data_IF_519263656874
#
_entry.id   IF_519263656874
#
_cell.length_a   1.000
_cell.length_b   1.000
_cell.length_c   1.000
_cell.angle_alpha   90.00
_cell.angle_beta   90.00
_cell.angle_gamma   90.00
#
_symmetry.space_group_name_H-M   'P 1'
#
loop_
_entity.id
_entity.type
_entity.pdbx_description
1 polymer ?
#
# COMPACT_ATOMS: atom_id res chain seq x y z
N UNK A 1 -8.49 -56.30 21.54
CA UNK A 1 -7.55 -56.68 20.58
C UNK A 1 -7.04 -56.15 19.38
N UNK A 2 -6.10 -55.58 18.50
CA UNK A 2 -5.42 -55.12 17.39
C UNK A 2 -5.33 -53.62 17.38
N UNK A 3 -3.98 -54.01 17.92
CA UNK A 3 -3.23 -52.32 17.39
C UNK A 3 -2.80 -52.77 15.89
N UNK A 4 -3.90 -52.19 15.30
CA UNK A 4 -3.57 -52.49 13.73
C UNK A 4 -2.79 -51.07 13.23
N UNK A 5 -1.22 -50.76 13.60
CA UNK A 5 -0.81 -49.80 13.30
C UNK A 5 0.88 -49.86 12.83
N UNK A 6 1.50 -51.53 13.14
CA UNK A 6 2.87 -51.60 12.94
C UNK A 6 3.75 -52.95 11.81
N UNK A 7 2.26 -52.56 10.70
CA UNK A 7 3.05 -53.47 9.63
C UNK A 7 3.56 -52.65 8.36
N UNK A 8 3.42 -51.22 8.27
CA UNK A 8 4.15 -50.90 7.47
C UNK A 8 5.32 -50.28 7.78
N UNK A 9 5.83 -50.06 8.84
CA UNK A 9 7.16 -50.16 8.81
C UNK A 9 8.16 -51.43 8.73
N UNK A 10 7.45 -52.55 8.87
CA UNK A 10 8.32 -53.91 8.68
C UNK A 10 9.49 -53.77 8.23
N UNK A 11 9.60 -53.30 7.01
CA UNK A 11 10.43 -53.33 6.43
C UNK A 11 11.87 -52.86 6.65
N UNK A 12 11.69 -51.63 7.32
CA UNK A 12 12.67 -50.91 8.27
C UNK A 12 13.38 -52.04 9.38
N UNK A 13 12.74 -52.96 10.17
CA UNK A 13 13.18 -53.06 11.38
C UNK A 13 13.49 -54.64 10.42
N UNK A 14 13.24 -54.93 9.46
CA UNK A 14 14.18 -56.54 8.50
C UNK A 14 15.10 -56.53 8.26
N UNK A 15 15.87 -55.03 7.75
CA UNK A 15 16.88 -55.00 7.35
C UNK A 15 18.18 -55.32 8.23
N UNK A 16 18.90 -56.50 7.85
CA UNK A 16 20.11 -56.75 8.85
C UNK A 16 20.98 -56.09 8.75
N UNK A 17 21.17 -55.62 9.61
CA UNK A 17 22.48 -54.59 10.09
C UNK A 17 23.68 -55.36 9.60
N UNK A 18 24.25 -54.83 8.59
CA UNK A 18 25.29 -55.41 7.50
C UNK A 18 26.53 -54.93 9.16
N UNK A 19 27.27 -55.59 9.11
CA UNK A 19 28.86 -55.81 9.87
C UNK A 19 29.54 -54.44 9.75
N UNK A 20 29.06 -53.61 11.08
CA UNK A 20 30.31 -52.10 10.89
C UNK A 20 31.38 -52.12 10.21
N UNK A 21 31.99 -53.38 10.15
CA UNK A 21 33.60 -53.52 9.53
C UNK A 21 33.75 -54.49 8.61
N UNK A 22 33.14 -54.74 7.41
CA UNK A 22 33.82 -55.55 6.64
C UNK A 22 34.31 -54.68 6.03
N UNK A 23 35.55 -55.13 5.79
CA UNK A 23 36.40 -54.39 4.78
C UNK A 23 36.17 -54.79 3.69
N UNK A 24 35.55 -54.07 2.64
CA UNK A 24 35.57 -54.78 1.40
C UNK A 24 36.87 -54.74 0.55
N UNK A 25 37.40 -55.73 -0.08
CA UNK A 25 38.20 -55.40 -0.73
C UNK A 25 38.53 -54.55 -2.26
N UNK A 26 39.36 -53.87 -1.86
CA UNK A 26 39.38 -52.54 -3.12
C UNK A 26 38.77 -52.68 -4.81
N UNK A 27 37.60 -52.23 -5.13
CA UNK A 27 37.56 -53.00 -6.96
C UNK A 27 38.19 -51.45 -7.35
N UNK A 28 38.49 -52.34 -8.31
CA UNK A 28 39.28 -51.46 -9.14
C UNK A 28 38.13 -50.22 -9.28
N UNK A 29 38.54 -49.27 -9.62
CA UNK A 29 37.50 -48.16 -10.22
C UNK A 29 38.09 -47.95 -11.31
N UNK A 30 36.99 -48.19 -12.58
CA UNK A 30 36.58 -48.39 -13.98
C UNK A 30 35.12 -48.26 -13.59
N UNK A 31 34.67 -47.01 -13.35
CA UNK A 31 33.29 -46.72 -13.84
C UNK A 31 33.39 -45.46 -14.50
N UNK A 32 33.64 -44.95 -15.28
CA UNK A 32 33.30 -43.70 -16.54
C UNK A 32 31.90 -44.04 -16.16
N UNK A 33 31.35 -42.53 -15.38
CA UNK A 33 29.89 -42.38 -15.41
C UNK A 33 29.27 -42.60 -17.10
N UNK A 34 27.88 -43.08 -16.95
CA UNK A 34 27.30 -43.03 -18.23
C UNK A 34 26.96 -41.77 -18.44
N UNK A 35 27.60 -40.58 -19.15
CA UNK A 35 27.30 -39.60 -19.26
C UNK A 35 25.82 -39.80 -20.71
N UNK A 36 24.44 -39.41 -18.93
CA UNK A 36 23.48 -39.24 -19.21
C UNK A 36 23.04 -38.22 -20.48
N UNK A 37 22.81 -38.30 -21.51
CA UNK A 37 22.03 -37.59 -22.26
C UNK A 37 20.83 -37.57 -22.87
N UNK A 38 20.25 -36.75 -21.82
CA UNK A 38 18.51 -37.21 -22.32
C UNK A 38 18.50 -36.05 -23.75
N UNK A 39 18.56 -37.11 -24.84
CA UNK A 39 17.63 -36.26 -25.96
C UNK A 39 15.96 -35.84 -25.67
N UNK A 40 15.55 -35.11 -25.46
CA UNK A 40 13.91 -34.82 -24.85
C UNK A 40 13.90 -34.67 -26.52
N UNK A 41 13.07 -35.90 -26.73
CA UNK A 41 12.47 -35.74 -28.01
C UNK A 41 10.79 -35.03 -28.00
N UNK A 42 11.18 -34.05 -29.15
CA UNK A 42 10.19 -32.64 -28.95
C UNK A 42 9.15 -33.67 -29.34
N UNK A 43 7.83 -33.05 -28.76
CA UNK A 43 7.07 -34.44 -28.76
C UNK A 43 6.22 -33.03 -29.75
N UNK A 44 5.60 -33.62 -30.59
CA UNK A 44 4.47 -32.49 -31.85
C UNK A 44 3.27 -32.03 -30.85
N UNK A 45 2.74 -31.38 -30.43
CA UNK A 45 1.83 -30.46 -30.27
C UNK A 45 0.69 -31.45 -30.03
N UNK A 46 0.41 -31.88 -29.58
CA UNK A 46 -1.14 -32.66 -29.72
C UNK A 46 -2.17 -31.44 -30.04
N UNK A 47 -3.26 -32.09 -31.40
CA UNK A 47 -3.95 -31.24 -32.07
C UNK A 47 -5.27 -30.95 -30.96
N UNK A 48 -5.20 -29.75 -30.41
CA UNK A 48 -6.20 -29.03 -28.95
C UNK A 48 -7.69 -29.91 -29.37
N UNK A 49 -8.51 -30.67 -28.34
CA UNK A 49 -9.65 -31.19 -28.82
C UNK A 49 -10.69 -29.56 -28.93
N UNK A 50 -11.16 -29.21 -29.88
CA UNK A 50 -12.41 -28.91 -30.13
C UNK A 50 -13.28 -28.07 -28.75
N UNK A 51 -13.50 -29.64 -28.20
CA UNK A 51 -14.12 -29.41 -26.90
C UNK A 51 -13.31 -28.31 -25.10
N UNK A 52 -12.19 -28.40 -25.64
CA UNK A 52 -11.70 -27.92 -24.30
C UNK A 52 -11.61 -26.35 -24.96
N UNK A 53 -11.58 -25.71 -26.46
CA UNK A 53 -11.47 -25.04 -26.84
C UNK A 53 -13.16 -24.10 -25.98
N UNK A 54 -14.07 -24.77 -26.23
CA UNK A 54 -15.63 -24.56 -25.79
C UNK A 54 -15.63 -24.55 -24.69
N UNK A 55 -14.87 -25.42 -23.89
CA UNK A 55 -15.05 -25.43 -22.22
C UNK A 55 -14.29 -24.07 -21.83
N UNK A 56 -12.82 -23.58 -22.04
CA UNK A 56 -12.76 -22.41 -21.67
C UNK A 56 -13.49 -21.59 -22.31
N UNK A 57 -13.93 -21.38 -23.02
CA UNK A 57 -14.97 -19.80 -23.43
C UNK A 57 -16.30 -20.25 -22.47
N UNK A 58 -16.40 -20.74 -22.02
CA UNK A 58 -17.58 -21.07 -21.73
C UNK A 58 -17.55 -20.64 -19.96
N UNK A 59 -16.21 -21.03 -19.53
CA UNK A 59 -15.84 -20.45 -17.84
C UNK A 59 -16.19 -18.99 -18.36
N UNK A 60 -14.90 -18.57 -19.63
CA UNK A 60 -14.88 -17.27 -19.45
C UNK A 60 -15.80 -16.10 -19.41
N UNK A 61 -16.75 -16.88 -19.99
CA UNK A 61 -18.31 -16.13 -20.05
C UNK A 61 -19.32 -16.78 -18.78
N UNK A 62 -18.84 -17.15 -17.71
CA UNK A 62 -19.68 -17.54 -16.86
C UNK A 62 -19.12 -16.72 -15.58
N UNK A 63 -17.70 -16.42 -15.44
CA UNK A 63 -16.73 -15.41 -14.82
C UNK A 63 -17.25 -14.13 -14.75
N UNK A 64 -17.25 -13.86 -16.42
CA UNK A 64 -17.76 -12.53 -16.30
C UNK A 64 -19.07 -12.02 -16.21
N UNK A 65 -20.11 -12.81 -16.65
CA UNK A 65 -21.33 -12.59 -15.98
C UNK A 65 -21.24 -12.57 -14.38
N UNK A 66 -21.06 -13.43 -13.66
CA UNK A 66 -20.87 -13.65 -12.09
C UNK A 66 -20.13 -12.20 -11.94
N UNK A 67 -18.77 -11.84 -12.46
CA UNK A 67 -18.64 -10.30 -12.59
C UNK A 67 -19.30 -9.26 -12.57
N UNK A 68 -20.02 -9.13 -13.89
CA UNK A 68 -21.06 -7.98 -14.14
C UNK A 68 -22.50 -7.78 -13.19
N UNK A 69 -22.66 -9.15 -12.63
CA UNK A 69 -24.00 -8.98 -11.38
C UNK A 69 -23.22 -8.15 -10.48
N UNK A 70 -21.83 -8.61 -9.86
CA UNK A 70 -21.70 -7.63 -8.93
C UNK A 70 -20.56 -6.34 -8.71
N UNK A 71 -20.60 -5.88 -9.72
CA UNK A 71 -19.88 -4.87 -10.04
C UNK A 71 -21.09 -3.66 -9.59
N UNK A 72 -22.10 -3.04 -9.83
CA UNK A 72 -22.81 -2.57 -8.80
C UNK A 72 -22.94 -2.30 -7.35
N UNK A 73 -22.79 -3.64 -6.52
CA UNK A 73 -22.37 -3.71 -5.64
C UNK A 73 -21.69 -3.29 -5.04
N UNK A 74 -20.25 -3.51 -5.35
CA UNK A 74 -19.02 -2.72 -5.07
C UNK A 74 -18.99 -1.73 -5.62
N UNK A 75 -19.31 -1.16 -6.60
CA UNK A 75 -19.58 0.76 -7.00
C UNK A 75 -20.38 1.37 -5.57
N UNK A 76 -21.42 0.78 -5.10
CA UNK A 76 -21.55 1.52 -4.60
C UNK A 76 -20.94 1.39 -3.11
N UNK A 77 -20.15 0.24 -2.65
CA UNK A 77 -19.52 0.30 -1.48
C UNK A 77 -18.30 1.36 -1.83
N UNK A 78 -17.79 0.93 -2.77
CA UNK A 78 -16.61 2.04 -2.99
C UNK A 78 -16.91 3.66 -3.04
N UNK A 79 -18.42 3.69 -3.37
CA UNK A 79 -18.73 5.33 -3.46
C UNK A 79 -19.05 5.71 -1.91
N UNK A 80 -19.61 4.71 -1.04
CA UNK A 80 -20.06 4.81 0.16
C UNK A 80 -18.75 4.99 0.86
N UNK A 81 -17.38 4.56 0.62
CA UNK A 81 -16.25 4.66 1.13
C UNK A 81 -15.36 6.13 1.06
N UNK A 82 -16.19 6.39 -0.44
CA UNK A 82 -14.85 7.71 -1.13
C UNK A 82 -16.45 8.91 -0.35
N UNK A 83 -16.96 8.64 0.08
CA UNK A 83 -17.67 9.65 0.57
C UNK A 83 -17.57 10.33 1.60
N UNK A 84 -17.33 8.81 2.98
CA UNK A 84 -17.33 8.79 4.35
C UNK A 84 -15.56 9.21 4.79
N UNK A 85 -14.80 8.87 3.62
CA UNK A 85 -13.39 9.33 3.47
C UNK A 85 -13.38 11.32 3.51
N UNK A 86 -14.29 11.79 2.66
CA UNK A 86 -14.29 12.78 2.37
C UNK A 86 -14.51 13.49 3.16
N UNK A 87 -15.54 13.17 4.02
CA UNK A 87 -16.35 14.02 5.25
C UNK A 87 -15.68 13.84 6.21
N UNK A 88 -14.94 13.06 6.58
CA UNK A 88 -13.84 12.84 7.84
C UNK A 88 -12.75 12.98 7.42
N UNK A 89 -12.54 13.98 6.14
CA UNK A 89 -11.05 14.90 5.91
C UNK A 89 -11.73 16.07 5.88
N UNK A 90 -12.72 16.45 5.57
CA UNK A 90 -13.52 17.62 6.05
C UNK A 90 -13.69 18.24 7.40
N UNK A 91 -14.18 17.18 8.28
CA UNK A 91 -14.04 17.38 9.56
C UNK A 91 -12.75 17.79 10.14
N UNK A 92 -11.24 16.77 9.44
CA UNK A 92 -10.12 17.18 10.07
C UNK A 92 -9.48 18.34 9.49
N UNK A 93 -9.77 18.74 8.31
CA UNK A 93 -9.81 19.90 8.10
C UNK A 93 -10.27 21.23 8.98
N UNK A 94 -11.35 20.67 9.11
CA UNK A 94 -11.94 22.33 10.11
C UNK A 94 -11.27 21.88 11.51
N UNK A 95 -11.33 20.90 12.26
CA UNK A 95 -10.63 20.95 13.21
C UNK A 95 -8.88 21.61 13.65
N UNK A 96 -8.38 20.93 12.54
CA UNK A 96 -7.60 21.49 12.09
C UNK A 96 -7.01 23.31 11.97
N UNK A 97 -8.00 23.75 11.45
CA UNK A 97 -8.20 25.24 11.18
C UNK A 97 -8.90 25.36 12.52
N UNK A 98 -9.50 25.13 13.20
CA UNK A 98 -9.70 25.76 14.79
C UNK A 98 -8.72 25.31 15.72
N UNK A 99 -7.87 24.91 15.20
CA UNK A 99 -6.45 24.27 16.16
C UNK A 99 -5.37 25.50 15.55
N UNK A 100 -4.77 25.80 14.87
CA UNK A 100 -4.01 26.78 13.88
C UNK A 100 -4.96 28.08 14.45
N UNK A 101 -5.59 28.27 14.05
CA UNK A 101 -6.44 29.80 15.03
C UNK A 101 -6.44 29.89 16.13
N UNK A 102 -6.53 29.21 17.19
CA UNK A 102 -6.52 29.57 18.48
C UNK A 102 -4.77 28.81 18.69
N UNK A 103 -4.05 28.37 18.11
CA UNK A 103 -2.23 28.32 18.32
C UNK A 103 -2.18 29.81 17.44
N UNK A 104 -2.49 30.37 16.73
CA UNK A 104 -2.11 31.54 16.06
C UNK A 104 -2.56 32.87 17.32
N UNK A 105 -3.92 32.99 17.31
CA UNK A 105 -4.54 34.05 18.84
C UNK A 105 -3.51 33.93 20.02
N UNK A 106 -3.13 32.89 20.49
CA UNK A 106 -2.49 32.36 22.06
C UNK A 106 -1.13 32.80 21.67
N UNK A 107 -0.40 32.91 20.36
CA UNK A 107 1.30 33.70 19.92
C UNK A 107 0.69 35.24 20.02
N UNK A 108 -0.17 35.16 19.30
CA UNK A 108 -0.70 36.97 19.50
C UNK A 108 -0.56 38.15 20.66
N UNK A 109 -1.51 36.56 21.70
CA UNK A 109 -1.70 37.27 23.30
C UNK A 109 0.32 37.05 23.92
N UNK A 110 0.43 36.07 23.62
CA UNK A 110 2.02 36.35 24.26
C UNK A 110 3.13 37.55 23.35
N UNK A 111 2.49 38.46 22.14
CA UNK A 111 3.45 39.53 21.84
C UNK A 111 4.77 38.42 20.64
N UNK A 112 4.29 37.24 20.51
CA UNK A 112 4.94 36.60 19.29
C UNK A 112 4.49 36.62 18.02
N UNK A 113 4.52 37.69 17.37
CA UNK A 113 3.89 38.52 15.98
C UNK A 113 4.97 37.19 15.07
N UNK A 114 5.43 37.05 14.91
CA UNK A 114 6.13 35.72 13.83
C UNK A 114 5.25 34.96 13.69
N UNK A 115 5.51 34.34 14.97
CA UNK A 115 5.02 32.65 15.28
C UNK A 115 3.13 32.72 14.89
N UNK A 116 2.87 33.82 15.34
CA UNK A 116 1.58 33.92 15.07
C UNK A 116 0.80 34.00 13.21
N UNK A 117 1.70 34.91 12.68
CA UNK A 117 1.90 34.74 11.15
C UNK A 117 2.14 33.33 10.34
N UNK A 118 3.25 32.74 11.38
CA UNK A 118 2.92 30.99 10.51
C UNK A 118 1.92 30.55 11.00
N UNK A 119 1.31 30.41 11.91
CA UNK A 119 0.24 29.51 12.26
C UNK A 119 -0.86 30.03 11.16
N UNK A 120 -1.00 31.32 11.15
CA UNK A 120 -2.39 31.97 10.59
C UNK A 120 -1.90 31.38 8.96
N UNK A 121 -0.50 31.51 8.16
CA UNK A 121 -0.36 30.94 6.84
C UNK A 121 -0.88 29.36 6.88
N UNK A 122 -0.10 28.64 8.03
CA UNK A 122 -1.21 27.13 7.52
C UNK A 122 -2.69 27.30 7.75
N UNK A 123 -3.31 28.01 8.44
CA UNK A 123 -4.84 27.88 8.45
C UNK A 123 -5.20 28.09 7.14
N UNK A 124 -4.71 29.19 6.35
CA UNK A 124 -5.24 29.97 5.12
C UNK A 124 -4.64 28.78 3.88
N UNK A 125 -3.74 27.67 4.25
CA UNK A 125 -3.80 26.43 3.54
C UNK A 125 -4.80 25.84 3.54
N UNK A 126 -5.53 25.88 4.47
CA UNK A 126 -6.85 25.19 4.40
C UNK A 126 -8.60 25.71 4.27
N UNK A 127 -8.43 27.09 4.85
CA UNK A 127 -9.37 28.38 4.26
C UNK A 127 -8.62 29.07 3.86
N UNK A 128 -8.47 29.10 2.56
CA UNK A 128 -8.22 30.55 1.92
C UNK A 128 -9.20 31.65 1.58
N UNK A 129 -10.46 31.46 1.87
CA UNK A 129 -11.83 32.21 1.75
C UNK A 129 -11.62 32.90 3.17
N UNK A 130 -11.49 32.65 4.16
CA UNK A 130 -11.72 32.88 4.98
C UNK A 130 -11.00 34.25 5.20
N UNK A 131 -12.74 35.57 5.07
CA UNK A 131 -12.02 37.01 4.91
C UNK A 131 -11.30 37.45 6.36
N UNK A 132 -12.37 36.88 7.64
CA UNK A 132 -11.55 36.95 9.29
C UNK A 132 -9.82 36.74 9.24
N UNK A 133 -9.70 35.19 8.84
CA UNK A 133 -8.05 35.02 8.97
C UNK A 133 -7.54 35.93 7.26
N UNK A 134 -8.22 36.07 6.86
CA UNK A 134 -7.08 36.84 5.73
C UNK A 134 -6.58 38.17 6.29
N UNK A 135 -7.37 38.60 7.07
CA UNK A 135 -7.90 40.21 7.71
C UNK A 135 -6.52 40.13 8.84
N UNK A 136 -6.04 38.90 9.52
CA UNK A 136 -5.70 38.73 10.61
C UNK A 136 -4.68 38.60 10.11
N UNK A 137 -3.91 38.17 8.95
CA UNK A 137 -2.97 37.55 8.41
C UNK A 137 -2.09 39.18 7.86
N UNK A 138 -3.17 40.25 7.70
CA UNK A 138 -2.92 41.52 6.99
C UNK A 138 -2.42 42.50 7.66
N UNK A 139 -3.06 41.87 9.01
CA UNK A 139 -2.65 42.77 10.41
C UNK A 139 -1.34 42.12 10.96
N UNK A 140 -1.36 41.55 11.05
CA UNK A 140 0.01 40.78 11.39
C UNK A 140 1.25 41.29 10.89
N UNK A 141 1.09 41.00 9.45
CA UNK A 141 2.11 41.16 8.58
C UNK A 141 2.48 42.99 8.56
N UNK A 142 1.58 43.84 8.32
CA UNK A 142 1.46 45.56 9.12
C UNK A 142 2.58 45.78 10.01
N UNK A 143 2.03 44.77 11.10
CA UNK A 143 3.04 45.19 12.54
C UNK A 143 4.54 44.61 12.45
N UNK A 144 4.23 43.09 11.44
CA UNK A 144 6.17 42.90 11.06
C UNK A 144 6.82 43.94 10.43
N UNK A 145 5.95 44.34 9.22
CA UNK A 145 6.39 45.28 8.37
C UNK A 145 7.41 46.24 9.39
N UNK A 146 6.42 47.33 10.04
CA UNK A 146 7.21 48.33 11.30
C UNK A 146 8.39 47.72 11.94
N UNK A 147 8.27 46.46 12.51
CA UNK A 147 9.61 45.89 13.32
C UNK A 147 10.61 45.66 12.26
N UNK A 148 10.56 44.98 11.12
CA UNK A 148 11.36 43.92 10.26
C UNK A 148 10.78 44.52 8.52
N UNK A 149 11.57 45.72 8.02
CA UNK A 149 11.47 45.76 6.70
C UNK A 149 11.27 44.21 5.91
N UNK A 150 11.78 43.12 6.27
CA UNK A 150 11.36 42.44 5.05
C UNK A 150 10.24 41.47 5.22
N UNK A 151 9.26 41.65 5.87
CA UNK A 151 8.16 41.83 5.55
C UNK A 151 6.70 42.42 5.21
N UNK A 152 7.47 43.59 4.28
CA UNK A 152 6.63 44.66 3.96
C UNK A 152 6.26 44.41 2.39
N UNK A 153 7.48 43.43 1.79
CA UNK A 153 7.67 42.49 0.49
C UNK A 153 6.67 41.75 0.76
N UNK A 154 6.18 41.01 1.74
CA UNK A 154 5.44 40.27 1.30
C UNK A 154 3.74 40.95 1.69
N UNK A 155 3.31 41.84 2.64
CA UNK A 155 2.42 42.59 2.50
C UNK A 155 1.70 42.99 1.44
N UNK A 156 2.80 44.03 0.53
CA UNK A 156 2.63 44.33 -0.57
C UNK A 156 2.27 43.65 -1.51
N UNK A 157 2.52 41.91 -1.32
CA UNK A 157 2.41 40.92 -2.46
C UNK A 157 0.98 40.48 -2.44
N UNK A 158 0.44 40.02 -0.83
CA UNK A 158 -0.61 39.85 -0.07
C UNK A 158 -1.97 41.20 -0.45
N UNK A 159 -1.50 42.63 -0.51
CA UNK A 159 -2.67 43.57 -0.86
C UNK A 159 -2.68 43.61 -2.41
N UNK A 160 -1.73 42.90 -3.20
CA UNK A 160 -2.05 43.19 -4.65
C UNK A 160 -2.61 42.21 -5.53
N UNK A 161 -2.95 40.89 -4.82
CA UNK A 161 -2.94 40.12 -4.94
C UNK A 161 -4.33 39.37 -4.57
N UNK A 162 -4.66 40.46 -3.75
CA UNK A 162 -5.76 39.95 -3.14
C UNK A 162 -6.25 38.92 -2.26
N UNK A 163 -4.95 38.66 -1.71
CA UNK A 163 -4.98 37.31 -1.02
C UNK A 163 -6.37 37.31 0.03
#
# INVERSE_FOLDING_TARGET
MGYMGFGMANWVFKQRSRKAFAKRSTKPTSNTLPLYKRQFKLQPSKKSSRLHSIFTWMLIVLVSVGLFVKIPEFMAHSRAIAIQNQERMQRLDAEAFSFLMRAGQAQLMRDDLLAAYHEFLLAQKIKPKDEHLNQLILETLSSLCENENQFCGKLDNAMSKGL
#
